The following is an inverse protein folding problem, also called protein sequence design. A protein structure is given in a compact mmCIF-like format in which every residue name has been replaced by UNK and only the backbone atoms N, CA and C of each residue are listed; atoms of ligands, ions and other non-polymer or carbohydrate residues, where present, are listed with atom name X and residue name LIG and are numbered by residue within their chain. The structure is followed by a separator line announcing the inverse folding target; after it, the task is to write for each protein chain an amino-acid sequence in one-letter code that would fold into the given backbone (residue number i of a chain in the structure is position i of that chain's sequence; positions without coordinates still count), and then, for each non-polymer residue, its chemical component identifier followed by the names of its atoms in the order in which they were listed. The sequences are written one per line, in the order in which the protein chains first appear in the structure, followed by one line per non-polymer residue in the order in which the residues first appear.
data_IF_967494723872
#
_entry.id   IF_967494723872
#
_cell.length_a   1.000
_cell.length_b   1.000
_cell.length_c   1.000
_cell.angle_alpha   90.00
_cell.angle_beta   90.00
_cell.angle_gamma   90.00
#
_symmetry.space_group_name_H-M   'P 1'
#
loop_
_entity.id
_entity.type
_entity.pdbx_description
1 polymer ?
#
# COMPACT_ATOMS: atom_id res chain seq x y z
N UNK A 1 -8.47 7.36 -11.92
CA UNK A 1 -7.42 6.97 -13.35
C UNK A 1 -7.98 6.73 -14.51
N UNK A 2 -7.37 7.01 -15.70
CA UNK A 2 -8.16 6.76 -17.11
C UNK A 2 -7.97 5.56 -17.49
N UNK A 3 -8.79 4.73 -18.56
CA UNK A 3 -8.08 3.41 -19.27
C UNK A 3 -8.86 3.87 -20.88
N UNK A 4 -7.72 4.05 -21.84
CA UNK A 4 -8.88 4.07 -22.76
C UNK A 4 -9.67 5.14 -23.02
N UNK A 5 -9.24 7.14 -22.84
CA UNK A 5 -10.21 7.85 -22.21
C UNK A 5 -11.16 7.82 -21.30
N UNK A 6 -11.67 6.55 -20.84
CA UNK A 6 -12.55 6.47 -19.82
C UNK A 6 -12.19 6.76 -18.91
N UNK A 7 -13.04 7.48 -17.66
CA UNK A 7 -12.91 6.91 -16.21
C UNK A 7 -13.09 5.68 -16.22
N UNK A 8 -11.64 4.87 -15.12
CA UNK A 8 -11.81 3.37 -14.91
C UNK A 8 -11.20 3.11 -13.50
N UNK A 9 -11.04 4.38 -12.51
CA UNK A 9 -11.41 4.25 -11.03
C UNK A 9 -10.82 5.55 -10.46
N UNK A 10 -10.83 5.37 -8.85
CA UNK A 10 -10.79 6.72 -8.12
C UNK A 10 -9.51 6.09 -6.93
N UNK A 11 -8.83 6.46 -6.41
CA UNK A 11 -7.46 5.86 -5.40
C UNK A 11 -8.18 6.72 -4.35
N UNK A 12 -7.86 6.05 -3.04
CA UNK A 12 -8.20 6.74 -1.58
C UNK A 12 -6.89 7.11 -1.37
N UNK A 13 -6.25 8.55 -1.66
CA UNK A 13 -4.75 8.91 -1.35
C UNK A 13 -4.43 9.64 -0.07
N UNK A 14 -5.71 10.24 0.64
CA UNK A 14 -5.81 11.13 1.47
C UNK A 14 -7.03 10.74 2.32
N UNK A 15 -6.73 9.71 3.40
CA UNK A 15 -7.27 9.38 4.19
C UNK A 15 -7.47 9.72 5.61
N UNK A 16 -8.08 10.59 6.17
CA UNK A 16 -8.15 11.37 7.60
C UNK A 16 -9.36 11.03 8.75
N UNK A 17 -9.14 11.01 9.53
CA UNK A 17 -10.27 11.08 10.92
C UNK A 17 -9.22 12.15 12.06
N UNK A 18 -10.20 12.14 12.71
CA UNK A 18 -9.71 12.82 14.46
C UNK A 18 -9.34 11.13 14.78
N UNK A 19 -8.73 11.09 16.09
CA UNK A 19 -8.34 9.97 16.52
C UNK A 19 -9.32 9.82 17.46
N UNK A 20 -10.50 10.50 18.21
CA UNK A 20 -11.73 9.90 18.45
C UNK A 20 -12.49 9.28 17.55
N UNK A 21 -12.82 9.70 16.58
CA UNK A 21 -13.65 8.99 15.76
C UNK A 21 -13.28 8.05 14.88
N UNK A 22 -11.69 7.74 14.37
CA UNK A 22 -11.27 6.31 14.17
C UNK A 22 -11.16 5.49 14.62
N UNK A 23 -11.61 5.28 16.26
CA UNK A 23 -12.10 4.52 17.51
C UNK A 23 -13.56 3.80 17.17
N UNK A 24 -13.72 4.49 16.30
CA UNK A 24 -15.81 4.24 15.78
C UNK A 24 -15.70 3.58 14.82
N UNK A 25 -14.62 3.43 13.93
CA UNK A 25 -15.04 3.09 12.82
C UNK A 25 -15.37 3.95 11.65
N UNK A 26 -14.98 5.32 11.64
CA UNK A 26 -15.19 6.10 10.41
C UNK A 26 -14.97 5.87 9.10
N UNK A 27 -13.30 5.77 9.25
CA UNK A 27 -12.56 5.26 8.29
C UNK A 27 -13.41 4.43 7.52
N UNK A 28 -13.68 3.25 7.66
CA UNK A 28 -14.36 2.44 7.19
C UNK A 28 -15.51 2.53 6.61
N UNK A 29 -16.41 3.41 7.12
CA UNK A 29 -17.73 4.03 6.72
C UNK A 29 -17.39 4.98 5.53
N UNK A 30 -16.24 6.23 5.41
CA UNK A 30 -16.34 6.71 4.36
C UNK A 30 -15.66 5.81 3.31
N UNK A 31 -14.92 5.07 3.24
CA UNK A 31 -14.86 4.53 2.30
C UNK A 31 -15.66 3.77 2.17
N UNK A 32 -16.52 3.10 2.54
CA UNK A 32 -17.92 2.28 1.95
C UNK A 32 -18.86 3.12 1.47
N UNK A 33 -18.90 4.11 1.89
CA UNK A 33 -20.30 5.59 1.30
C UNK A 33 -19.26 5.74 -0.23
N UNK A 34 -17.86 5.99 -0.23
CA UNK A 34 -17.56 6.70 -1.42
C UNK A 34 -17.52 5.11 -2.41
N UNK A 35 -17.47 4.06 -2.00
CA UNK A 35 -17.29 2.76 -2.94
C UNK A 35 -18.93 3.00 -3.17
N UNK A 36 -19.97 3.62 -2.48
CA UNK A 36 -21.25 2.91 -2.93
C UNK A 36 -21.88 4.14 -4.07
N UNK A 37 -21.28 5.48 -3.65
CA UNK A 37 -21.42 6.64 -4.82
C UNK A 37 -20.63 6.43 -6.04
N UNK A 38 -19.22 5.83 -6.06
CA UNK A 38 -18.27 5.76 -7.14
C UNK A 38 -19.23 4.64 -8.02
N UNK A 39 -20.35 3.25 -7.34
CA UNK A 39 -21.01 2.20 -7.72
C UNK A 39 -22.33 3.16 -8.77
N UNK A 40 -22.58 4.15 -7.74
CA UNK A 40 -23.97 4.82 -8.98
C UNK A 40 -23.38 5.86 -9.76
N UNK A 41 -22.25 6.36 -9.83
CA UNK A 41 -21.67 6.80 -10.99
C UNK A 41 -20.54 5.87 -12.10
N UNK A 42 -21.36 4.67 -12.15
CA UNK A 42 -20.86 3.59 -13.20
C UNK A 42 -18.95 3.64 -13.07
N UNK A 43 -18.59 3.59 -12.17
CA UNK A 43 -17.08 3.83 -11.78
C UNK A 43 -16.83 2.14 -11.24
N UNK A 44 -16.15 1.66 -11.94
CA UNK A 44 -15.41 0.44 -11.64
C UNK A 44 -14.48 -0.19 -10.88
N UNK A 45 -14.13 0.33 -10.57
CA UNK A 45 -12.47 0.30 -9.47
C UNK A 45 -12.35 1.36 -8.50
N UNK A 46 -12.18 1.23 -7.01
CA UNK A 46 -11.63 1.77 -6.30
C UNK A 46 -10.35 1.25 -5.93
N UNK A 47 -9.15 1.72 -5.74
CA UNK A 47 -7.82 1.61 -4.93
C UNK A 47 -7.99 2.14 -3.99
N UNK A 48 -7.61 1.06 -2.99
CA UNK A 48 -7.14 1.62 -1.32
C UNK A 48 -6.22 1.85 -1.17
N UNK A 49 -5.12 2.03 -2.28
CA UNK A 49 -3.78 2.03 -2.35
C UNK A 49 -2.74 0.50 -1.77
N UNK A 50 -1.49 0.66 -1.67
CA UNK A 50 -1.01 -0.19 -1.29
C UNK A 50 -0.57 -0.57 0.08
N UNK A 51 -0.46 -2.41 0.23
CA UNK A 51 -0.31 -2.23 1.62
C UNK A 51 1.55 -2.81 1.70
N UNK A 52 2.16 -1.71 1.67
CA UNK A 52 3.80 -2.10 1.68
C UNK A 52 4.26 -3.63 2.31
N UNK A 53 5.17 -4.61 1.70
CA UNK A 53 5.27 -5.56 1.92
C UNK A 53 4.73 -6.65 2.35
N UNK A 54 3.40 -6.96 2.85
CA UNK A 54 2.68 -7.39 2.51
C UNK A 54 1.87 -8.67 1.44
N UNK A 55 2.21 -9.89 1.91
CA UNK A 55 2.01 -10.83 0.26
C UNK A 55 3.64 -11.09 0.00
N UNK A 56 4.53 -10.20 0.17
CA UNK A 56 5.93 -10.87 -0.30
C UNK A 56 6.04 -12.40 -0.37
N UNK A 57 6.46 -12.91 -1.76
CA UNK A 57 6.69 -14.08 -2.46
C UNK A 57 7.87 -14.65 -2.87
N UNK A 58 7.66 -15.51 -3.54
CA UNK A 58 9.02 -15.76 -4.40
C UNK A 58 8.33 -15.14 -6.01
N UNK A 59 9.15 -14.37 -6.81
CA UNK A 59 8.94 -14.33 -7.96
C UNK A 59 10.51 -14.61 -8.70
N UNK A 60 10.47 -14.75 -10.08
CA UNK A 60 11.76 -14.93 -11.12
C UNK A 60 12.02 -13.41 -10.97
N UNK A 61 12.98 -13.70 -10.75
CA UNK A 61 14.14 -12.47 -10.83
C UNK A 61 14.28 -11.69 -9.66
N UNK A 62 13.89 -12.24 -8.12
CA UNK A 62 13.83 -11.44 -7.74
C UNK A 62 15.33 -11.94 -6.61
N UNK A 63 15.79 -11.42 -4.96
CA UNK A 63 16.91 -11.35 -4.70
C UNK A 63 16.32 -11.97 -3.20
N UNK A 64 16.81 -13.43 -3.13
CA UNK A 64 16.37 -14.37 -1.56
C UNK A 64 16.52 -13.25 -0.83
N UNK A 65 17.80 -12.75 -0.29
CA UNK A 65 18.33 -11.89 0.67
C UNK A 65 17.04 -10.85 1.12
N UNK A 66 16.66 -10.39 0.20
CA UNK A 66 16.03 -8.95 -0.08
C UNK A 66 14.86 -9.19 0.67
N UNK A 67 13.94 -10.53 0.11
CA UNK A 67 13.19 -11.24 0.18
C UNK A 67 12.64 -11.13 1.43
N UNK A 68 14.10 -12.09 2.17
CA UNK A 68 13.74 -12.36 3.32
C UNK A 68 13.34 -11.37 4.01
N UNK A 69 14.27 -10.33 4.54
CA UNK A 69 14.57 -8.80 4.55
C UNK A 69 13.42 -7.97 4.68
N UNK A 70 12.31 -8.35 3.55
CA UNK A 70 10.95 -7.32 3.72
C UNK A 70 9.95 -8.75 4.46
N UNK A 71 10.30 -9.97 4.29
CA UNK A 71 9.15 -10.85 5.58
C UNK A 71 9.59 -10.09 6.79
N UNK A 72 10.85 -10.06 7.24
CA UNK A 72 11.56 -9.69 8.44
C UNK A 72 10.73 -8.13 8.98
N UNK A 73 10.65 -7.12 8.36
CA UNK A 73 10.30 -6.02 7.99
C UNK A 73 8.91 -6.10 8.26
N UNK A 74 8.11 -6.57 7.66
CA UNK A 74 6.92 -6.76 7.49
C UNK A 74 5.87 -7.31 8.74
N UNK A 75 7.01 -8.64 9.65
CA UNK A 75 7.13 -9.33 10.98
C UNK A 75 6.93 -8.02 12.13
N UNK A 76 8.24 -7.96 12.04
CA UNK A 76 9.01 -6.98 13.05
C UNK A 76 9.27 -4.80 12.94
N UNK A 77 8.42 -4.45 11.78
CA UNK A 77 8.84 -3.09 11.48
C UNK A 77 7.65 -2.39 11.79
N UNK A 78 6.76 -3.22 12.47
CA UNK A 78 5.62 -2.37 13.04
C UNK A 78 5.51 -0.71 13.82
N UNK A 79 6.45 -0.76 14.32
CA UNK A 79 7.18 0.44 15.33
C UNK A 79 7.47 1.60 13.92
N UNK A 80 8.16 1.07 12.98
CA UNK A 80 8.43 2.01 12.33
C UNK A 80 7.27 2.57 11.12
N UNK A 81 6.37 1.61 10.53
CA UNK A 81 5.05 1.81 9.51
C UNK A 81 4.52 0.68 10.08
N UNK A 82 3.02 0.89 10.10
CA UNK A 82 2.07 0.30 10.65
C UNK A 82 1.82 -1.03 9.35
N UNK A 83 2.77 -1.62 9.07
CA UNK A 83 3.03 -2.63 7.73
C UNK A 83 1.40 -3.80 8.09
N UNK A 84 0.58 -4.43 8.94
CA UNK A 84 0.13 -5.20 9.73
C UNK A 84 -1.05 -4.72 10.07
N UNK A 85 -0.86 -3.76 10.64
CA UNK A 85 -2.48 -3.13 10.62
C UNK A 85 -3.17 -2.54 9.69
N UNK A 86 -2.04 -1.75 8.62
CA UNK A 86 -2.72 -1.16 7.57
C UNK A 86 -3.28 -2.65 6.03
N UNK A 87 -2.25 -3.72 6.44
CA UNK A 87 -2.92 -4.45 5.62
C UNK A 87 -4.24 -5.17 6.02
N UNK A 88 -4.37 -5.15 7.15
CA UNK A 88 -5.38 -5.68 7.93
C UNK A 88 -6.77 -5.05 7.28
N UNK A 89 -6.49 -3.83 7.81
CA UNK A 89 -7.75 -2.82 7.64
C UNK A 89 -8.13 -2.79 6.11
N UNK A 90 -7.34 -2.93 5.15
CA UNK A 90 -7.20 -3.07 3.93
C UNK A 90 -8.21 -4.74 3.50
N UNK A 91 -7.97 -5.71 3.92
CA UNK A 91 -8.34 -6.90 3.86
C UNK A 91 -9.71 -6.80 4.16
N UNK A 92 -10.29 -5.98 5.40
CA UNK A 92 -11.71 -5.95 5.52
C UNK A 92 -12.59 -5.76 4.44
N UNK A 93 -12.16 -4.83 3.29
CA UNK A 93 -13.03 -4.92 2.20
C UNK A 93 -13.31 -5.66 1.15
N UNK A 94 -12.50 -6.80 1.29
CA UNK A 94 -12.33 -7.99 0.07
C UNK A 94 -11.62 -7.49 -1.17
N UNK A 95 -11.21 -6.07 -1.61
CA UNK A 95 -10.71 -6.05 -3.07
C UNK A 95 -9.60 -7.45 -3.39
N UNK A 96 -9.85 -7.15 -4.93
CA UNK A 96 -8.70 -7.83 -5.09
C UNK A 96 -7.19 -6.90 -5.51
N UNK A 97 -6.28 -8.33 -4.88
CA UNK A 97 -5.20 -7.93 -4.57
C UNK A 97 -4.11 -8.06 -5.57
N UNK A 98 -3.22 -7.56 -5.78
CA UNK A 98 -2.27 -7.61 -7.16
C UNK A 98 -0.68 -7.52 -6.70
N UNK A 99 0.22 -7.67 -6.82
CA UNK A 99 1.92 -7.73 -6.09
C UNK A 99 2.66 -5.84 -6.93
N UNK A 100 2.93 -5.28 -6.20
CA UNK A 100 3.91 -4.53 -6.86
C UNK A 100 5.21 -4.63 -7.04
N UNK A 101 5.81 -4.09 -7.80
CA UNK A 101 7.45 -3.87 -7.93
C UNK A 101 8.53 -2.60 -7.78
N UNK A 102 9.26 -2.84 -7.38
CA UNK A 102 10.23 -1.30 -7.69
C UNK A 102 11.44 -2.26 -8.50
N UNK A 103 11.24 -1.42 -9.74
CA UNK A 103 12.18 -1.54 -10.85
C UNK A 103 13.17 -0.63 -10.03
N UNK A 104 14.68 -1.05 -10.36
CA UNK A 104 15.97 -0.44 -10.18
C UNK A 104 17.01 -0.92 -11.49
N UNK A 105 18.08 0.14 -12.13
CA UNK A 105 18.84 -0.41 -12.08
C UNK A 105 19.56 -1.09 -11.67
N UNK A 106 20.67 -2.12 -12.00
CA UNK A 106 21.72 -3.35 -10.89
C UNK A 106 22.13 -2.61 -10.30
N UNK A 107 21.44 -2.29 -9.15
CA UNK A 107 22.29 -1.53 -7.90
C UNK A 107 22.44 -2.93 -7.06
N UNK A 108 23.82 -3.13 -6.52
CA UNK A 108 23.86 -3.78 -5.27
C UNK A 108 22.72 -3.95 -4.04
N UNK A 109 22.02 -4.70 -3.22
CA UNK A 109 20.86 -4.87 -2.45
C UNK A 109 21.29 -3.66 -1.47
N UNK A 110 22.53 -2.98 -0.88
CA UNK A 110 22.54 -2.28 -0.16
C UNK A 110 22.53 -0.61 -0.66
N UNK A 111 22.46 -0.55 -1.69
CA UNK A 111 22.55 0.61 -2.04
C UNK A 111 20.84 0.88 -2.76
N UNK A 112 20.43 -0.29 -3.47
CA UNK A 112 18.64 -0.46 -3.23
C UNK A 112 18.15 0.15 -2.30
N UNK A 113 18.27 -0.81 -1.22
CA UNK A 113 17.27 -0.16 0.17
C UNK A 113 18.04 0.98 0.72
N UNK A 114 19.27 1.61 0.74
CA UNK A 114 19.18 2.79 1.04
C UNK A 114 18.70 3.95 0.04
N UNK A 115 18.60 3.62 -1.57
CA UNK A 115 17.97 4.67 -2.16
C UNK A 115 16.63 4.87 -1.77
N UNK A 116 15.79 3.55 -1.76
CA UNK A 116 14.35 3.23 -0.83
C UNK A 116 14.17 4.11 0.32
N UNK A 117 14.91 3.95 1.30
CA UNK A 117 14.84 4.65 2.61
C UNK A 117 14.93 6.33 2.51
N UNK A 118 15.77 6.88 1.65
CA UNK A 118 15.82 7.81 0.68
C UNK A 118 14.42 8.51 0.44
N UNK A 119 14.18 7.98 -0.45
CA UNK A 119 12.70 8.36 -1.45
C UNK A 119 11.39 8.08 -0.69
N UNK A 120 11.21 7.66 0.28
CA UNK A 120 10.13 7.55 1.49
C UNK A 120 10.78 8.51 2.66
N UNK A 121 11.92 9.46 2.26
CA UNK A 121 11.82 9.72 3.92
C UNK A 121 11.71 9.34 5.26
N UNK A 122 12.40 8.05 5.08
CA UNK A 122 12.44 7.15 6.61
C UNK A 122 13.93 7.38 7.12
N UNK A 123 15.07 7.75 5.69
CA UNK A 123 16.27 8.68 6.53
C UNK A 123 16.10 10.02 6.22
N UNK A 124 16.63 10.42 7.20
CA UNK A 124 16.56 12.32 6.92
C UNK A 124 17.56 12.63 6.12
N UNK A 125 17.77 13.38 5.14
CA UNK A 125 18.56 14.16 4.23
C UNK A 125 19.55 14.17 5.13
N UNK A 126 20.92 14.37 4.79
CA UNK A 126 21.85 15.30 4.98
C UNK A 126 21.53 17.01 4.57
#
# INVERSE_FOLDING_TARGET
WYRHHELAGYCANILRASPEMNRLGVLDHIILQAASQFREEGVPELSLGIAPLHGVRHCPGDRPGLRRLQNILYRYGNRLYAFQPLAYHKSRYRGRETPWFVCARELGSTRLVATLMKGTGLLALP
#
